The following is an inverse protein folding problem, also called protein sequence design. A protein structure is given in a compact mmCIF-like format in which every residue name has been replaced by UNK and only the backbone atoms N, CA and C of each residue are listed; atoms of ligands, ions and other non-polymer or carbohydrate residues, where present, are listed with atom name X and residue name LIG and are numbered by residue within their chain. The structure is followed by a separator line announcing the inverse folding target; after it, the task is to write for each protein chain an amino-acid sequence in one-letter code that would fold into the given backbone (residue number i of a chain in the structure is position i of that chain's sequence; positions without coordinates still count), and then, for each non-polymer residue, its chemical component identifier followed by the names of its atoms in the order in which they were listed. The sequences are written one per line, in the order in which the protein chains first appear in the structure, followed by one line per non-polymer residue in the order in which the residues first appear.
data_IF_365759399550
#
_entry.id   IF_365759399550
#
_cell.length_a   1.000
_cell.length_b   1.000
_cell.length_c   1.000
_cell.angle_alpha   90.00
_cell.angle_beta   90.00
_cell.angle_gamma   90.00
#
_symmetry.space_group_name_H-M   'P 1'
#
loop_
_entity.id
_entity.type
_entity.pdbx_description
1 polymer ?
#
# COMPACT_ATOMS: atom_id res chain seq x y z
N UNK A 1 25.61 -10.64 12.18
CA UNK A 1 24.24 -9.99 12.36
C UNK A 1 23.00 -10.23 11.98
N UNK A 2 22.09 -10.57 12.25
CA UNK A 2 20.89 -10.99 12.32
C UNK A 2 20.00 -10.14 10.55
N UNK A 3 19.41 -10.65 9.80
CA UNK A 3 19.01 -9.78 8.57
C UNK A 3 17.86 -9.10 9.28
N UNK A 4 17.52 -7.99 8.92
CA UNK A 4 16.36 -6.79 9.51
C UNK A 4 15.62 -6.80 8.88
N UNK A 5 14.38 -7.66 9.17
CA UNK A 5 12.88 -7.58 8.01
C UNK A 5 11.98 -6.79 8.32
N UNK A 6 11.97 -5.80 7.89
CA UNK A 6 10.43 -4.65 7.93
C UNK A 6 9.30 -5.88 7.82
N UNK A 7 8.29 -5.53 8.70
CA UNK A 7 6.90 -6.36 8.90
C UNK A 7 6.18 -5.18 8.63
N UNK A 8 5.30 -4.34 7.81
CA UNK A 8 3.66 -3.89 7.57
C UNK A 8 2.59 -4.46 8.86
N UNK A 9 2.21 -4.11 9.72
CA UNK A 9 1.37 -4.81 10.56
C UNK A 9 -0.29 -4.63 9.90
N UNK A 10 -0.49 -4.27 8.55
CA UNK A 10 -2.46 -4.83 7.80
C UNK A 10 -2.32 -5.66 7.43
N UNK A 11 -3.14 -5.65 7.21
CA UNK A 11 -3.89 -7.26 6.74
C UNK A 11 -3.74 -7.61 6.03
N UNK A 12 -3.26 -7.13 4.54
CA UNK A 12 -3.39 -7.10 3.15
C UNK A 12 -1.90 -7.25 3.10
N UNK A 13 -0.96 -7.72 4.18
CA UNK A 13 0.56 -8.02 3.56
C UNK A 13 0.37 -9.55 4.81
N UNK A 14 -0.75 -9.69 5.35
CA UNK A 14 -0.45 -11.02 6.17
C UNK A 14 -0.39 -12.20 5.17
N UNK A 15 -0.65 -12.67 4.11
CA UNK A 15 -0.49 -13.66 3.26
C UNK A 15 0.77 -14.36 2.78
N UNK A 16 2.01 -13.09 2.97
CA UNK A 16 3.42 -12.83 2.76
C UNK A 16 3.66 -13.42 3.84
N UNK A 17 3.74 -12.93 4.74
CA UNK A 17 4.73 -13.51 5.90
C UNK A 17 4.21 -14.56 7.19
N UNK A 18 2.67 -15.03 6.55
CA UNK A 18 1.67 -16.33 7.49
C UNK A 18 2.67 -17.42 7.57
N UNK A 19 2.66 -17.70 8.96
CA UNK A 19 3.84 -18.21 10.12
C UNK A 19 5.17 -18.21 9.54
N UNK A 20 5.46 -17.18 9.17
CA UNK A 20 6.98 -17.17 8.81
C UNK A 20 7.19 -16.71 10.44
N UNK A 21 8.27 -17.31 10.66
CA UNK A 21 9.05 -17.01 12.49
C UNK A 21 9.92 -16.77 12.21
N UNK A 22 10.46 -15.61 13.14
CA UNK A 22 11.69 -15.42 13.06
C UNK A 22 13.03 -16.78 13.37
N UNK A 23 13.88 -16.57 12.69
CA UNK A 23 14.89 -17.55 12.50
C UNK A 23 16.04 -17.65 13.51
N UNK A 24 15.80 -17.87 14.55
CA UNK A 24 16.96 -17.87 15.44
C UNK A 24 17.60 -16.79 15.43
N UNK A 25 19.22 -16.85 15.15
CA UNK A 25 19.89 -15.65 15.02
C UNK A 25 20.13 -14.92 13.66
N UNK A 26 19.33 -15.87 12.96
CA UNK A 26 19.60 -15.13 11.24
C UNK A 26 18.71 -14.09 10.98
N UNK A 27 17.32 -13.73 11.35
CA UNK A 27 16.18 -13.40 11.05
C UNK A 27 15.60 -12.64 12.17
N UNK A 28 15.61 -11.31 12.06
CA UNK A 28 15.01 -10.36 12.99
C UNK A 28 13.78 -9.48 12.67
N UNK A 29 12.55 -9.95 13.16
CA UNK A 29 11.47 -9.02 12.68
C UNK A 29 11.06 -7.56 13.26
N UNK A 30 11.09 -6.60 12.17
CA UNK A 30 10.54 -4.86 12.87
C UNK A 30 9.74 -5.10 12.63
N UNK A 31 8.79 -4.81 13.14
CA UNK A 31 7.50 -4.56 13.14
C UNK A 31 7.03 -2.49 13.28
N UNK A 32 6.28 -1.96 12.04
CA UNK A 32 5.77 -0.61 12.07
C UNK A 32 4.78 -0.29 10.58
N UNK A 33 4.81 0.89 10.84
CA UNK A 33 4.21 1.40 9.43
C UNK A 33 4.40 1.76 8.17
N UNK A 34 3.88 2.01 7.16
CA UNK A 34 4.79 1.85 6.06
C UNK A 34 5.66 3.36 6.08
N UNK A 35 5.60 4.41 6.40
CA UNK A 35 6.60 5.49 6.33
C UNK A 35 7.71 5.30 7.30
N UNK A 36 7.38 4.71 8.69
CA UNK A 36 8.62 4.47 9.40
C UNK A 36 9.04 3.27 8.84
N UNK A 37 8.84 2.75 8.41
CA UNK A 37 9.64 1.61 8.20
C UNK A 37 10.42 1.66 6.29
N UNK A 38 9.80 2.74 5.98
CA UNK A 38 10.54 3.58 4.57
C UNK A 38 11.75 4.13 5.06
N UNK A 39 11.71 5.16 6.06
CA UNK A 39 12.65 5.95 6.40
C UNK A 39 13.38 4.82 7.42
N UNK A 40 13.42 3.82 8.38
CA UNK A 40 14.23 2.90 8.54
C UNK A 40 14.98 2.04 7.42
N UNK A 41 14.61 1.82 6.34
CA UNK A 41 15.17 0.97 5.31
C UNK A 41 16.29 2.12 4.27
N UNK A 42 16.09 3.49 4.18
CA UNK A 42 16.55 3.96 3.84
C UNK A 42 17.70 4.64 4.36
N UNK A 43 17.80 4.22 6.06
CA UNK A 43 18.67 4.83 7.45
C UNK A 43 19.54 3.54 7.43
N UNK A 44 19.29 2.52 6.36
CA UNK A 44 19.71 1.12 7.21
C UNK A 44 20.28 0.59 7.74
N UNK A 45 18.76 1.17 8.77
CA UNK A 45 18.63 0.32 10.22
C UNK A 45 17.37 -0.89 9.89
N UNK A 46 17.47 -1.35 8.65
CA UNK A 46 16.64 -2.51 8.55
C UNK A 46 16.52 -3.16 7.02
N UNK A 47 16.77 -4.58 6.71
CA UNK A 47 17.68 -4.67 5.29
C UNK A 47 16.62 -5.39 4.23
N UNK A 48 15.63 -5.32 4.22
CA UNK A 48 14.21 -5.65 3.80
C UNK A 48 12.84 -5.36 4.09
N UNK A 49 12.27 -4.23 3.46
CA UNK A 49 11.16 -3.91 3.64
C UNK A 49 10.02 -4.24 2.35
N UNK A 50 8.55 -4.55 2.74
CA UNK A 50 7.30 -3.47 1.93
C UNK A 50 7.49 -2.14 2.05
N UNK A 51 8.43 -1.53 0.95
CA UNK A 51 8.06 -0.43 0.68
C UNK A 51 7.21 0.69 -0.41
N UNK A 52 6.89 1.63 0.22
CA UNK A 52 5.68 1.97 -0.65
C UNK A 52 6.24 2.72 -2.05
N UNK A 53 5.69 2.35 -3.14
CA UNK A 53 5.64 2.32 -4.57
C UNK A 53 6.43 3.95 -4.83
N UNK A 54 5.80 5.26 -4.69
CA UNK A 54 6.24 6.58 -4.64
C UNK A 54 7.79 6.20 -3.95
N UNK A 55 7.79 6.09 -2.86
CA UNK A 55 9.58 5.90 -2.06
C UNK A 55 10.40 5.12 -3.29
N UNK A 56 9.73 3.92 -3.28
CA UNK A 56 10.47 3.63 -4.25
C UNK A 56 11.27 3.86 -5.86
N UNK A 57 10.32 4.76 -6.24
CA UNK A 57 10.43 5.32 -7.54
C UNK A 57 11.51 6.41 -6.98
N UNK A 58 11.06 7.24 -6.27
CA UNK A 58 11.73 8.28 -5.34
C UNK A 58 13.27 8.00 -5.64
N UNK A 59 13.53 6.86 -4.71
CA UNK A 59 14.87 6.31 -4.46
C UNK A 59 15.49 5.40 -4.79
N UNK A 60 14.94 5.25 -6.44
CA UNK A 60 15.25 4.53 -7.39
C UNK A 60 16.60 3.87 -7.55
N UNK A 61 17.34 5.56 -7.52
CA UNK A 61 19.22 5.05 -7.54
C UNK A 61 19.55 4.83 -6.45
N UNK A 62 19.06 4.50 -5.69
CA UNK A 62 19.57 3.36 -4.15
C UNK A 62 18.53 2.41 -3.50
N UNK A 63 17.82 2.36 -4.00
CA UNK A 63 16.97 0.48 -4.18
C UNK A 63 17.18 -0.15 -5.41
N UNK A 64 16.62 -1.49 -4.77
CA UNK A 64 16.67 -2.39 -5.14
C UNK A 64 15.40 -3.69 -5.47
N UNK A 65 14.20 -3.41 -5.93
CA UNK A 65 13.22 -4.31 -5.42
C UNK A 65 13.66 -6.28 -5.77
N UNK A 66 12.73 -7.04 -5.39
CA UNK A 66 12.41 -8.19 -5.28
C UNK A 66 11.95 -8.35 -6.42
N UNK A 67 12.04 -9.25 -8.16
CA UNK A 67 11.59 -9.25 -9.28
C UNK A 67 9.98 -9.87 -8.86
N UNK A 68 9.31 -10.46 -8.26
CA UNK A 68 8.40 -11.48 -8.21
C UNK A 68 7.53 -11.26 -7.02
N UNK A 69 7.53 -9.88 -5.99
CA UNK A 69 6.72 -9.30 -5.20
C UNK A 69 6.26 -8.34 -4.97
N UNK A 70 4.66 -8.12 -4.42
CA UNK A 70 4.10 -6.64 -4.95
C UNK A 70 2.76 -6.51 -3.73
N UNK A 71 2.42 -5.80 -3.84
CA UNK A 71 1.39 -5.08 -3.22
C UNK A 71 0.47 -4.86 -4.36
N UNK A 72 -0.60 -5.58 -5.29
CA UNK A 72 -1.05 -4.27 -5.89
C UNK A 72 -2.24 -5.21 -5.99
N UNK A 73 -3.11 -4.38 -7.09
CA UNK A 73 -4.38 -4.29 -7.77
C UNK A 73 -5.17 -4.00 -8.86
N UNK A 74 -6.08 -4.82 -9.33
CA UNK A 74 -6.18 -4.53 -10.53
C UNK A 74 -7.89 -4.39 -10.49
N UNK A 75 -8.21 -2.78 -10.46
CA UNK A 75 -9.49 -2.02 -9.55
C UNK A 75 -9.36 -1.84 -8.72
N UNK A 76 -10.66 -2.08 -7.44
CA UNK A 76 -10.51 -1.69 -6.19
C UNK A 76 -9.57 -2.21 -5.26
N UNK A 77 -8.91 -1.33 -4.20
CA UNK A 77 -8.40 -2.01 -3.26
C UNK A 77 -8.75 -2.41 -1.95
N UNK A 78 -10.28 -1.84 -1.91
CA UNK A 78 -10.77 -1.45 -0.39
C UNK A 78 -10.47 -0.96 0.97
N UNK A 79 -9.01 -0.59 0.55
CA UNK A 79 -8.13 0.07 1.70
C UNK A 79 -7.68 0.78 1.79
N UNK A 80 -7.54 1.43 0.58
CA UNK A 80 -7.08 3.21 0.04
C UNK A 80 -8.21 4.18 -0.59
N UNK A 81 -9.63 4.94 0.37
CA UNK A 81 -10.44 5.04 0.22
C UNK A 81 -10.63 6.76 0.30
N UNK A 82 -11.38 7.27 -0.71
CA UNK A 82 -11.52 8.74 -0.34
C UNK A 82 -13.48 8.90 0.42
N UNK A 83 -13.35 9.21 1.33
CA UNK A 83 -14.38 9.74 2.06
C UNK A 83 -14.46 11.16 1.68
N UNK A 84 -16.38 11.24 0.85
CA UNK A 84 -16.47 12.48 0.58
C UNK A 84 -17.82 13.48 1.01
N UNK A 85 -18.36 14.53 1.10
CA UNK A 85 -19.58 14.96 0.68
C UNK A 85 -19.88 15.45 -0.33
N UNK A 86 -19.43 15.47 -1.28
CA UNK A 86 -20.18 16.05 -2.77
C UNK A 86 -19.50 15.21 -3.60
N UNK A 87 -19.94 14.90 -5.02
CA UNK A 87 -19.42 14.22 -5.66
C UNK A 87 -17.77 14.55 -6.26
N UNK A 88 -16.71 13.72 -6.44
CA UNK A 88 -15.45 14.11 -6.34
C UNK A 88 -14.88 15.06 -7.49
N UNK A 89 -15.77 14.53 -9.02
CA UNK A 89 -16.07 16.07 -10.22
C UNK A 89 -16.41 17.41 -9.35
N UNK A 90 -16.45 17.35 -8.16
CA UNK A 90 -17.01 18.87 -7.17
C UNK A 90 -15.99 19.00 -6.36
N UNK A 91 -14.89 18.44 -6.19
CA UNK A 91 -13.99 18.98 -5.55
C UNK A 91 -13.16 19.54 -5.68
N UNK A 92 -13.21 20.68 -6.83
CA UNK A 92 -12.08 21.49 -7.16
C UNK A 92 -12.31 22.71 -5.99
N UNK A 93 -11.04 22.99 -6.18
CA UNK A 93 -10.66 24.11 -4.65
C UNK A 93 -11.05 23.50 -3.12
N UNK A 94 -11.11 22.13 -3.43
CA UNK A 94 -11.62 21.87 -1.63
C UNK A 94 -10.33 21.74 -0.86
N UNK A 95 -10.58 21.35 0.52
CA UNK A 95 -9.53 20.99 1.14
C UNK A 95 -9.93 19.19 2.06
N UNK A 96 -9.15 18.83 1.36
CA UNK A 96 -8.92 17.00 1.45
C UNK A 96 -8.38 17.07 3.01
N UNK A 97 -8.93 16.41 3.69
CA UNK A 97 -7.69 15.61 4.52
C UNK A 97 -6.85 14.64 4.44
N UNK A 98 -6.21 14.85 4.48
CA UNK A 98 -4.73 13.52 4.18
C UNK A 98 -4.31 12.23 5.55
N UNK A 99 -4.03 11.20 5.09
CA UNK A 99 -3.37 10.32 6.13
C UNK A 99 -2.47 10.70 6.29
N UNK A 100 -0.95 10.49 7.27
CA UNK A 100 -0.05 10.70 7.27
C UNK A 100 1.19 9.57 6.90
N UNK A 101 0.30 8.11 7.11
CA UNK A 101 0.68 6.72 6.89
C UNK A 101 1.00 6.48 5.60
N UNK A 102 1.02 6.77 4.57
CA UNK A 102 1.03 6.37 3.40
C UNK A 102 1.35 7.67 2.14
N UNK A 103 2.84 7.90 2.07
CA UNK A 103 3.24 8.68 0.77
C UNK A 103 2.39 8.44 -0.57
N UNK A 104 2.39 7.07 -0.73
CA UNK A 104 1.91 6.52 -1.96
C UNK A 104 0.37 6.51 -2.07
N UNK A 105 -0.22 6.69 -1.45
CA UNK A 105 -1.55 6.70 -1.46
C UNK A 105 -2.18 8.17 -1.63
N UNK A 106 -1.41 9.09 -1.04
CA UNK A 106 -1.57 10.93 -1.08
C UNK A 106 -0.99 11.10 -2.37
N UNK A 107 -0.19 10.56 -3.00
CA UNK A 107 0.10 10.69 -4.47
C UNK A 107 -0.86 10.40 -5.18
N UNK A 108 -1.06 8.93 -5.38
CA UNK A 108 -2.29 8.40 -6.10
C UNK A 108 -3.50 9.25 -6.25
N UNK A 109 -3.58 9.86 -4.64
CA UNK A 109 -4.84 11.01 -4.77
C UNK A 109 -4.63 12.28 -5.83
N UNK A 110 -3.39 12.97 -5.86
CA UNK A 110 -3.04 13.86 -6.22
C UNK A 110 -3.01 13.67 -7.86
N UNK A 111 -2.38 12.31 -8.42
CA UNK A 111 -2.54 11.90 -9.55
C UNK A 111 -3.71 12.40 -10.08
N UNK A 112 -4.59 10.99 -9.72
CA UNK A 112 -6.35 11.08 -10.04
C UNK A 112 -6.94 12.71 -10.32
N UNK A 113 -6.89 13.07 -9.51
CA UNK A 113 -7.19 14.87 -9.15
C UNK A 113 -6.44 15.57 -10.60
N UNK A 114 -5.45 15.60 -10.81
CA UNK A 114 -4.53 16.28 -11.33
C UNK A 114 -5.73 15.61 -13.07
N UNK A 115 -5.54 13.75 -13.16
CA UNK A 115 -6.00 13.59 -14.43
C UNK A 115 -7.38 14.16 -14.96
N UNK A 116 -8.07 14.71 -13.72
CA UNK A 116 -9.63 15.14 -13.82
C UNK A 116 -9.89 16.90 -14.23
N UNK A 117 -8.75 17.19 -13.92
CA UNK A 117 -8.29 18.75 -13.77
C UNK A 117 -9.29 19.43 -12.47
N UNK A 118 -8.63 18.84 -11.55
CA UNK A 118 -9.21 19.16 -10.10
C UNK A 118 -7.56 19.56 -9.45
N UNK A 119 -8.05 20.78 -8.73
CA UNK A 119 -7.19 21.24 -8.04
C UNK A 119 -7.52 21.35 -6.12
N UNK A 120 -6.46 20.70 -5.71
CA UNK A 120 -7.63 20.60 -3.87
C UNK A 120 -6.40 20.65 -3.24
N UNK A 121 -6.34 21.26 -1.96
CA UNK A 121 -5.58 21.34 -0.78
C UNK A 121 -5.55 19.89 -0.34
N UNK A 122 -4.52 19.63 -0.25
CA UNK A 122 -4.29 18.24 0.55
C UNK A 122 -3.39 18.41 1.91
N UNK A 123 -4.33 18.45 2.82
CA UNK A 123 -3.57 18.78 4.43
C UNK A 123 -3.93 17.48 4.96
N UNK A 124 -2.27 17.20 5.10
CA UNK A 124 -1.80 16.18 5.89
C UNK A 124 -2.23 15.86 7.75
N UNK A 125 -2.84 15.03 8.24
CA UNK A 125 -3.83 14.99 9.47
C UNK A 125 -3.43 13.80 9.82
N UNK A 126 -4.22 13.45 11.17
CA UNK A 126 -3.71 11.99 12.00
C UNK A 126 -5.16 11.37 11.63
N UNK A 127 -4.55 10.17 10.98
CA UNK A 127 -6.19 9.31 10.62
C UNK A 127 -7.22 8.80 11.77
N UNK A 128 -8.22 10.10 11.64
CA UNK A 128 -9.29 9.39 12.14
C UNK A 128 -10.67 10.13 11.51
N UNK A 129 -11.25 9.54 10.91
CA UNK A 129 -12.62 9.79 9.54
C UNK A 129 -13.47 10.62 10.05
N UNK A 130 -13.86 10.70 11.53
CA UNK A 130 -14.86 11.68 11.90
C UNK A 130 -14.61 12.81 12.45
N UNK A 131 -13.22 13.18 12.83
CA UNK A 131 -12.01 14.53 12.56
C UNK A 131 -11.82 14.89 11.37
N UNK A 132 -11.34 14.05 10.13
CA UNK A 132 -10.80 14.67 9.32
C UNK A 132 -12.19 15.01 8.28
N UNK A 133 -13.41 14.53 8.46
CA UNK A 133 -14.60 14.88 7.54
C UNK A 133 -15.53 15.78 8.52
N UNK A 134 -15.35 16.47 9.89
CA UNK A 134 -15.54 17.33 10.53
C UNK A 134 -14.83 18.65 9.88
N UNK A 135 -13.95 18.97 9.54
CA UNK A 135 -12.86 20.04 9.36
C UNK A 135 -12.81 19.95 7.57
N UNK A 136 -13.27 19.05 6.75
CA UNK A 136 -12.95 19.43 5.98
C UNK A 136 -13.53 18.53 4.86
N UNK A 137 -14.08 18.99 3.41
CA UNK A 137 -14.35 18.29 2.49
C UNK A 137 -14.62 16.77 1.69
N UNK A 138 -13.66 16.28 2.26
CA UNK A 138 -13.27 14.86 2.03
C UNK A 138 -11.88 14.41 3.31
N UNK A 139 -11.80 13.07 2.90
CA UNK A 139 -10.99 12.50 4.07
C UNK A 139 -10.70 11.23 3.09
N UNK A 140 -8.83 10.83 3.05
CA UNK A 140 -8.39 9.79 2.19
C UNK A 140 -7.77 9.00 3.86
N UNK A 141 -8.27 7.97 3.86
CA UNK A 141 -7.71 7.00 4.88
C UNK A 141 -6.84 5.73 4.05
N UNK A 142 -6.48 4.93 4.76
CA UNK A 142 -5.99 4.05 4.30
C UNK A 142 -5.77 2.33 4.76
N UNK A 143 -5.13 1.72 4.93
CA UNK A 143 -4.76 0.13 5.18
C UNK A 143 -6.41 -0.14 6.16
N UNK A 144 -6.37 -0.88 7.24
CA UNK A 144 -6.95 -1.72 8.07
C UNK A 144 -8.55 -0.64 8.24
N UNK A 145 -7.77 0.18 8.76
CA UNK A 145 -8.84 1.53 9.24
C UNK A 145 -10.39 2.14 8.22
N UNK A 146 -9.53 2.18 6.60
CA UNK A 146 -10.29 2.73 5.64
C UNK A 146 -10.91 1.38 5.21
N UNK A 147 -10.30 0.24 5.75
CA UNK A 147 -11.68 -0.74 5.22
C UNK A 147 -12.77 -0.92 6.29
N UNK A 148 -12.69 -0.75 7.59
CA UNK A 148 -13.58 -1.11 8.24
C UNK A 148 -14.88 0.14 7.85
N UNK A 149 -13.88 1.64 8.33
CA UNK A 149 -14.56 2.74 7.74
C UNK A 149 -15.39 2.37 6.58
N UNK A 150 -15.03 1.98 5.52
CA UNK A 150 -15.83 1.64 4.08
C UNK A 150 -17.09 0.46 4.45
N UNK A 151 -16.79 -0.42 5.24
CA UNK A 151 -17.29 -1.63 5.16
C UNK A 151 -18.66 -1.00 6.18
N UNK A 152 -18.39 -0.63 7.02
CA UNK A 152 -19.42 -0.43 7.89
C UNK A 152 -20.00 0.59 7.89
N UNK A 153 -20.14 1.33 6.88
CA UNK A 153 -20.59 2.51 6.21
C UNK A 153 -20.74 3.96 7.52
N UNK A 154 -19.66 3.89 7.90
CA UNK A 154 -19.82 4.98 8.87
C UNK A 154 -20.37 6.51 8.55
N UNK A 155 -20.81 6.66 9.76
CA UNK A 155 -21.78 8.00 9.51
C UNK A 155 -21.08 8.92 10.33
N UNK A 156 -20.69 10.34 9.88
CA UNK A 156 -20.38 11.37 10.67
C UNK A 156 -21.58 12.16 10.76
N UNK A 157 -21.48 12.50 12.02
CA UNK A 157 -23.11 13.83 12.85
C UNK A 157 -24.07 13.28 11.91
N UNK A 158 -24.48 12.00 11.74
CA UNK A 158 -25.72 11.84 10.96
C UNK A 158 -25.84 11.53 9.60
N UNK A 159 -25.11 11.59 9.25
CA UNK A 159 -24.73 12.15 7.56
C UNK A 159 -23.51 11.04 6.97
N UNK A 160 -24.06 10.18 5.69
CA UNK A 160 -22.90 9.28 5.28
C UNK A 160 -22.29 9.82 4.53
N UNK A 161 -20.94 9.80 4.16
CA UNK A 161 -20.51 10.04 3.22
C UNK A 161 -19.81 8.88 2.14
N UNK A 162 -19.89 9.87 1.05
CA UNK A 162 -19.82 9.21 -0.16
C UNK A 162 -18.44 8.62 -0.37
N UNK A 163 -18.19 7.30 -0.75
CA UNK A 163 -16.74 6.62 -0.90
C UNK A 163 -16.22 6.07 -1.89
N UNK A 164 -14.72 6.53 -2.30
CA UNK A 164 -14.52 6.30 -3.83
C UNK A 164 -13.09 5.79 -3.72
N UNK A 165 -13.00 4.54 -3.85
CA UNK A 165 -11.85 3.73 -4.12
C UNK A 165 -11.01 4.42 -5.04
N UNK A 166 -9.39 4.11 -4.75
CA UNK A 166 -8.50 4.51 -5.55
C UNK A 166 -7.68 4.03 -6.02
N UNK A 167 -7.59 2.94 -6.03
CA UNK A 167 -7.36 1.21 -7.34
C UNK A 167 -8.39 1.09 -8.18
N UNK A 168 -9.98 1.59 -8.02
CA UNK A 168 -10.92 1.61 -9.47
C UNK A 168 -10.44 2.74 -9.58
N UNK A 169 -10.04 4.01 -9.46
CA UNK A 169 -10.13 5.13 -9.94
C UNK A 169 -8.98 4.91 -10.66
N UNK A 170 -7.63 4.75 -10.16
CA UNK A 170 -6.73 4.43 -11.20
C UNK A 170 -6.95 3.31 -12.48
N UNK A 171 -7.44 2.08 -11.84
CA UNK A 171 -7.48 1.57 -13.05
C UNK A 171 -8.53 1.82 -14.27
N UNK A 172 -9.94 2.58 -13.50
CA UNK A 172 -10.76 3.37 -14.75
C UNK A 172 -9.79 4.40 -15.47
N UNK A 173 -8.90 5.03 -15.03
CA UNK A 173 -8.05 5.90 -15.85
C UNK A 173 -6.84 5.41 -16.79
N UNK A 174 -6.72 4.42 -16.54
CA UNK A 174 -5.01 3.87 -16.56
C UNK A 174 -5.65 2.30 -17.53
N UNK A 175 -6.19 1.86 -17.19
CA UNK A 175 -6.45 0.19 -17.50
C UNK A 175 -5.41 -0.46 -16.66
N UNK A 176 -4.69 -0.24 -16.24
CA UNK A 176 -3.24 -1.17 -15.69
C UNK A 176 -3.53 -1.46 -14.12
N UNK A 177 -3.21 -2.40 -13.44
CA UNK A 177 -2.81 -2.47 -12.22
C UNK A 177 -2.06 -1.30 -11.47
N UNK A 178 -2.56 -1.01 -9.73
CA UNK A 178 -2.14 0.05 -9.12
C UNK A 178 -1.13 -1.33 -8.34
N UNK A 179 0.26 -0.65 -7.96
CA UNK A 179 1.84 -1.49 -7.35
C UNK A 179 1.39 -0.44 -6.04
N UNK A 180 1.10 -0.67 -4.44
CA UNK A 180 1.01 0.23 -3.82
C UNK A 180 2.74 0.16 -2.94
N UNK A 181 3.15 -1.24 -2.82
CA UNK A 181 4.02 -1.91 -2.11
C UNK A 181 5.08 -2.63 -3.12
N UNK A 182 6.75 -2.72 -3.08
CA UNK A 182 7.64 -3.58 -3.50
C UNK A 182 8.20 -4.31 -2.24
N UNK A 183 8.48 -5.45 -2.29
CA UNK A 183 9.72 -5.64 -1.59
C UNK A 183 11.36 -4.72 -2.09
N UNK A 184 11.92 -4.43 -1.46
CA UNK A 184 13.07 -3.46 -1.86
C UNK A 184 14.03 -3.19 -0.55
N UNK A 185 15.67 -3.60 -1.19
CA UNK A 185 16.87 -2.92 -0.19
C UNK A 185 17.48 -2.38 -0.51
N UNK A 186 18.18 -2.03 -0.18
CA UNK A 186 19.45 -0.56 -0.55
C UNK A 186 19.92 -1.53 -1.18
N UNK A 187 20.58 -0.81 -2.51
CA UNK A 187 21.38 -1.88 -3.52
C UNK A 187 22.77 -1.99 -2.76
N UNK A 188 23.47 -1.30 -1.77
CA UNK A 188 24.30 -2.00 -1.63
C UNK A 188 24.55 -3.26 -0.43
N UNK A 189 23.14 -3.41 0.12
CA UNK A 189 22.93 -3.89 1.09
C UNK A 189 21.48 -5.14 0.43
N UNK A 190 22.26 -6.49 -0.44
CA UNK A 190 20.97 -6.89 -0.77
C UNK A 190 20.80 -7.98 0.19
N UNK A 191 19.21 -8.55 0.41
CA UNK A 191 19.14 -9.58 0.93
C UNK A 191 19.61 -11.06 0.49
N UNK A 192 19.96 -12.00 1.78
CA UNK A 192 20.63 -13.48 1.53
C UNK A 192 19.51 -13.72 0.65
N UNK A 193 20.20 -14.89 -0.04
CA UNK A 193 18.98 -15.71 -0.74
C UNK A 193 18.07 -16.87 -0.52
N UNK A 194 19.11 -17.09 1.31
CA UNK A 194 18.09 -17.37 2.33
C UNK A 194 16.33 -16.69 2.67
N UNK A 195 16.76 -15.88 2.78
CA UNK A 195 15.36 -14.85 3.30
C UNK A 195 14.83 -14.70 2.29
N UNK A 196 15.23 -14.11 1.05
CA UNK A 196 14.41 -14.57 -0.14
C UNK A 196 13.62 -15.80 -0.53
N UNK A 197 14.24 -16.61 -0.45
CA UNK A 197 13.70 -18.02 -0.62
C UNK A 197 12.63 -18.50 0.53
N UNK A 198 12.55 -18.32 1.63
CA UNK A 198 11.81 -17.98 3.05
C UNK A 198 10.74 -17.23 2.35
N UNK A 199 10.88 -15.80 2.31
CA UNK A 199 9.49 -15.09 2.07
C UNK A 199 8.68 -16.22 0.20
N UNK A 200 9.53 -16.21 -0.10
CA UNK A 200 8.89 -16.80 -1.36
C UNK A 200 7.85 -18.11 -1.03
N UNK A 201 8.56 -19.15 -0.09
CA UNK A 201 7.63 -20.09 0.94
C UNK A 201 6.17 -19.43 1.40
N UNK A 202 6.92 -18.24 2.00
CA UNK A 202 5.66 -17.92 3.49
C UNK A 202 4.59 -17.31 2.45
N UNK A 203 5.18 -16.68 1.34
CA UNK A 203 4.18 -16.29 0.56
C UNK A 203 3.06 -17.31 -0.14
N UNK A 204 3.69 -18.69 -0.76
CA UNK A 204 3.32 -19.67 -1.62
C UNK A 204 1.84 -20.25 -0.24
N UNK A 205 2.49 -20.72 0.88
CA UNK A 205 2.02 -20.77 2.08
C UNK A 205 0.89 -20.25 2.10
N UNK A 206 0.87 -18.81 2.91
CA UNK A 206 0.06 -18.02 2.83
C UNK A 206 -1.29 -17.92 1.61
N UNK A 207 -0.89 -17.91 0.76
CA UNK A 207 -1.76 -17.84 -0.62
C UNK A 207 -2.03 -19.47 -0.60
N UNK A 208 -1.82 -20.31 -0.64
CA UNK A 208 -2.56 -21.60 -0.28
C UNK A 208 -3.52 -21.89 1.07
N UNK A 209 -3.18 -21.13 1.79
CA UNK A 209 -4.42 -21.41 2.89
C UNK A 209 -5.11 -19.84 3.30
N UNK A 210 -5.34 -19.18 2.74
CA UNK A 210 -5.74 -17.95 2.55
C UNK A 210 -7.14 -17.60 3.40
N UNK A 211 -7.68 -18.95 3.49
CA UNK A 211 -8.54 -18.41 4.43
C UNK A 211 -9.11 -18.50 5.74
N UNK A 212 -7.35 -19.33 5.78
CA UNK A 212 -6.55 -19.35 7.34
C UNK A 212 -6.35 -18.45 8.37
N UNK A 213 -5.53 -17.31 7.07
CA UNK A 213 -4.77 -16.22 7.19
C UNK A 213 -6.56 -14.99 8.11
N UNK A 214 -7.65 -14.97 6.57
CA UNK A 214 -8.23 -14.55 6.25
C UNK A 214 -9.63 -14.42 7.85
N UNK A 215 -9.51 -16.27 8.48
CA UNK A 215 -9.75 -16.06 9.83
C UNK A 215 -8.96 -15.51 10.81
N UNK A 216 -7.74 -15.56 10.78
CA UNK A 216 -6.70 -15.12 11.74
C UNK A 216 -6.58 -13.81 11.58
N UNK A 217 -7.13 -12.95 10.93
CA UNK A 217 -6.41 -11.43 10.52
C UNK A 217 -8.18 -10.77 10.64
N UNK A 218 -9.35 -11.79 10.55
CA UNK A 218 -10.98 -11.16 10.95
C UNK A 218 -11.14 -10.24 12.34
N UNK A 219 -10.91 -11.01 13.56
CA UNK A 219 -10.91 -10.81 14.63
C UNK A 219 -10.38 -9.35 15.03
N UNK A 220 -9.06 -9.22 14.74
CA UNK A 220 -7.68 -8.60 14.78
C UNK A 220 -8.32 -7.30 14.20
N UNK A 221 -8.94 -7.28 12.93
CA UNK A 221 -9.48 -5.98 12.39
C UNK A 221 -10.90 -5.38 12.45
N UNK A 222 -11.94 -6.18 12.68
CA UNK A 222 -13.30 -6.28 13.40
C UNK A 222 -13.69 -6.27 12.51
N UNK A 223 -13.50 -7.01 11.48
CA UNK A 223 -14.41 -7.35 10.09
C UNK A 223 -14.89 -9.06 10.03
N UNK A 224 -16.11 -9.25 8.91
CA UNK A 224 -16.31 -10.46 9.17
C UNK A 224 -15.44 -11.07 8.26
N UNK A 225 -14.93 -12.62 8.51
CA UNK A 225 -14.09 -13.79 7.97
C UNK A 225 -14.27 -13.48 6.20
N UNK A 226 -15.99 -13.42 5.78
CA UNK A 226 -16.09 -13.43 4.55
C UNK A 226 -15.47 -12.04 3.71
N UNK A 227 -15.27 -11.35 4.39
CA UNK A 227 -15.03 -9.55 4.45
C UNK A 227 -13.74 -9.55 3.79
N UNK A 228 -12.82 -10.16 5.06
CA UNK A 228 -11.41 -10.40 4.89
C UNK A 228 -11.03 -11.26 3.89
N UNK A 229 -11.87 -12.54 3.54
CA UNK A 229 -11.65 -13.24 2.82
C UNK A 229 -11.64 -12.50 1.29
N UNK A 230 -12.56 -12.07 1.17
CA UNK A 230 -12.59 -11.32 -0.20
C UNK A 230 -11.71 -9.69 -0.41
N UNK A 231 -11.15 -9.16 0.55
CA UNK A 231 -10.03 -8.19 0.66
C UNK A 231 -8.83 -8.58 0.12
N UNK A 232 -8.46 -10.05 0.80
CA UNK A 232 -7.33 -10.66 0.69
C UNK A 232 -7.14 -11.62 -0.53
N UNK A 233 -7.62 -12.25 -0.98
CA UNK A 233 -8.21 -12.42 -2.32
C UNK A 233 -8.22 -11.44 -3.80
N UNK A 234 -8.54 -10.65 -3.18
CA UNK A 234 -8.24 -9.21 -4.06
C UNK A 234 -6.97 -8.55 -5.17
N UNK A 235 -5.82 -8.97 -3.70
CA UNK A 235 -4.66 -8.60 -4.22
C UNK A 235 -3.84 -9.70 -5.03
N UNK A 236 -3.24 -8.50 -5.72
CA UNK A 236 -2.06 -9.56 -6.94
C UNK A 236 -0.44 -9.57 -6.18
N UNK A 237 0.22 -10.39 -5.52
CA UNK A 237 1.06 -10.68 -4.86
C UNK A 237 2.63 -11.37 -5.16
N UNK A 238 2.12 -11.61 -6.40
CA UNK A 238 2.84 -11.45 -7.89
C UNK A 238 3.36 -10.36 -8.35
N UNK A 239 4.49 -9.73 -8.59
CA UNK A 239 5.20 -8.53 -9.35
C UNK A 239 5.23 -9.11 -10.82
N UNK A 240 4.54 -9.15 -11.29
CA UNK A 240 4.08 -9.65 -12.96
C UNK A 240 4.12 -8.13 -13.96
N UNK A 241 4.63 -8.33 -15.02
CA UNK A 241 4.37 -7.58 -16.18
C UNK A 241 3.43 -6.36 -16.08
N UNK A 242 2.27 -6.47 -15.79
CA UNK A 242 0.96 -5.83 -16.01
C UNK A 242 1.14 -5.00 -14.41
N UNK A 243 1.63 -5.19 -13.41
CA UNK A 243 1.88 -4.89 -12.17
C UNK A 243 3.40 -3.54 -11.80
N UNK A 244 4.44 -3.90 -13.03
CA UNK A 244 5.35 -3.03 -13.08
C UNK A 244 5.07 -2.12 -14.38
N UNK A 245 4.38 -2.61 -15.48
CA UNK A 245 3.79 -1.47 -16.12
C UNK A 245 2.79 -0.34 -15.68
N UNK A 246 1.98 -1.00 -14.65
CA UNK A 246 1.25 -0.14 -13.62
C UNK A 246 2.33 0.58 -12.73
N UNK A 247 3.21 0.78 -11.99
CA UNK A 247 3.89 1.25 -11.08
C UNK A 247 4.97 2.58 -12.58
N UNK A 248 5.52 1.75 -13.20
CA UNK A 248 5.85 2.71 -14.61
C UNK A 248 5.07 4.09 -14.99
N UNK A 249 3.65 3.80 -15.39
CA UNK A 249 2.66 4.78 -15.35
C UNK A 249 2.37 5.74 -14.24
N UNK A 250 2.50 4.86 -13.11
CA UNK A 250 2.61 6.24 -11.96
C UNK A 250 3.55 6.28 -11.76
N UNK A 251 5.08 6.36 -11.96
CA UNK A 251 5.95 7.02 -12.13
C UNK A 251 6.09 8.09 -13.10
N UNK A 252 5.57 7.70 -14.20
CA UNK A 252 5.63 9.00 -15.31
C UNK A 252 4.76 9.93 -14.93
N UNK A 253 3.53 9.72 -13.77
CA UNK A 253 2.51 10.99 -13.98
C UNK A 253 3.07 11.40 -12.34
N UNK A 254 3.99 11.12 -11.38
CA UNK A 254 4.51 11.14 -9.94
C UNK A 254 5.59 11.88 -9.75
N UNK A 255 6.90 11.75 -10.74
CA UNK A 255 8.15 12.09 -11.02
C UNK A 255 8.47 12.95 -12.17
N UNK A 256 8.99 13.81 -12.53
CA UNK A 256 9.37 15.00 -13.19
C UNK A 256 10.52 14.30 -13.63
N UNK A 257 10.96 14.01 -14.95
CA UNK A 257 12.04 13.62 -15.94
C UNK A 257 12.19 12.07 -15.30
N UNK A 258 10.92 11.08 -15.03
CA UNK A 258 11.23 9.78 -14.77
C UNK A 258 11.79 9.08 -15.70
N UNK A 259 12.64 8.16 -15.59
CA UNK A 259 12.86 7.14 -16.39
C UNK A 259 12.99 5.85 -15.59
N UNK A 260 12.32 5.29 -16.75
CA UNK A 260 12.14 3.31 -16.04
C UNK A 260 12.71 2.52 -16.34
N UNK A 261 14.12 2.90 -17.29
CA UNK A 261 15.56 2.34 -17.03
C UNK A 261 16.47 2.23 -15.91
N UNK A 262 16.09 3.55 -15.78
CA UNK A 262 16.48 3.95 -13.88
C UNK A 262 16.36 2.40 -12.78
N UNK A 263 14.99 2.16 -12.92
CA UNK A 263 14.57 0.48 -11.84
C UNK A 263 15.58 -0.55 -11.68
N UNK A 264 15.57 -1.05 -10.66
CA UNK A 264 16.72 -2.16 -10.73
C UNK A 264 15.53 -2.73 -9.64
N UNK A 265 16.10 -4.03 -10.11
CA UNK A 265 15.56 -5.60 -9.57
C UNK A 265 16.23 -6.51 -9.38
N UNK A 266 16.67 -6.91 -8.45
CA UNK A 266 17.00 -8.64 -7.88
C UNK A 266 17.28 -9.46 -8.48
N UNK A 267 18.61 -10.19 -9.25
CA UNK A 267 18.91 -10.97 -9.98
C UNK A 267 18.37 -12.27 -9.52
N UNK A 268 17.35 -12.62 -10.40
CA UNK A 268 16.47 -14.44 -10.30
C UNK A 268 17.51 -15.48 -10.09
#
# INVERSE_FOLDING_TARGET
MPERLGIVSYANVAPLHYRLEPWGDEIEFVYGVPSELNRMLLAGEIDLTLISSIEFLRWRDRLTALPDFSIATLGPVYSVMLFHWRPVDELDGARIAVTTESATSVQLLRVLLEGRGINAELVPVAPDLESMLREHDAALLIGDKALVEAVNRRTVDGRQPLVSDLGEAWYRQTRLPFTFAVWASLKDNPPSRTLVGKLREAREHGLGVLHEVACHESPIRSVSVPVMQRYLSNFRYYFELPDRDGLIEFGRRSIPDFDPEELRYWPQ
#
